data_IF_360781093212
#
_entry.id   IF_360781093212
#
_cell.length_a   1.000
_cell.length_b   1.000
_cell.length_c   1.000
_cell.angle_alpha   90.00
_cell.angle_beta   90.00
_cell.angle_gamma   90.00
#
_symmetry.space_group_name_H-M   'P 1'
#
loop_
_entity.id
_entity.type
_entity.pdbx_description
1 polymer ?
#
# COMPACT_ATOMS: atom_id res chain seq x y z
N UNK A 1 -76.40 -50.82 -1.87
CA UNK A 1 -76.17 -50.88 -1.10
C UNK A 1 -74.97 -49.79 -1.02
N UNK A 2 -74.89 -48.24 -1.13
CA UNK A 2 -73.41 -47.63 -1.04
C UNK A 2 -72.68 -47.73 -0.11
N UNK A 3 -71.11 -47.83 -0.36
CA UNK A 3 -70.30 -47.49 0.98
C UNK A 3 -69.63 -47.04 0.12
N UNK A 4 -70.09 -45.44 0.51
CA UNK A 4 -68.75 -44.13 0.10
C UNK A 4 -67.32 -44.50 0.94
N UNK A 5 -66.61 -44.66 0.36
CA UNK A 5 -64.63 -44.16 0.80
C UNK A 5 -64.73 -43.15 0.78
N UNK A 6 -64.32 -42.56 1.98
CA UNK A 6 -63.96 -41.11 2.29
C UNK A 6 -62.60 -40.94 2.17
N UNK A 7 -61.70 -40.88 1.15
CA UNK A 7 -60.30 -40.65 0.79
C UNK A 7 -60.14 -39.32 1.60
N UNK A 8 -59.01 -39.44 2.66
CA UNK A 8 -58.20 -38.47 3.68
C UNK A 8 -57.01 -38.06 2.57
N UNK A 9 -57.23 -36.91 2.23
CA UNK A 9 -55.91 -36.15 1.86
C UNK A 9 -54.99 -35.45 2.68
N UNK A 10 -53.41 -36.50 3.11
CA UNK A 10 -53.19 -35.03 4.28
C UNK A 10 -51.80 -34.58 3.05
N UNK A 11 -52.16 -33.05 3.60
CA UNK A 11 -51.00 -32.39 3.18
C UNK A 11 -50.00 -32.16 3.49
N UNK A 12 -48.67 -33.08 3.43
CA UNK A 12 -48.05 -32.73 3.53
C UNK A 12 -47.22 -31.48 3.66
N UNK A 13 -46.91 -30.47 4.75
CA UNK A 13 -46.09 -29.21 4.55
C UNK A 13 -44.97 -29.14 4.48
N UNK A 14 -44.40 -29.56 3.69
CA UNK A 14 -42.61 -29.38 3.60
C UNK A 14 -42.03 -28.16 3.91
N UNK A 15 -41.34 -27.97 5.31
CA UNK A 15 -40.78 -26.86 5.23
C UNK A 15 -39.49 -27.02 5.07
N UNK A 16 -38.80 -26.20 4.16
CA UNK A 16 -37.78 -26.24 3.54
C UNK A 16 -37.05 -24.94 4.36
N UNK A 17 -36.13 -25.80 4.96
CA UNK A 17 -34.90 -25.14 6.04
C UNK A 17 -33.78 -24.68 5.20
N UNK A 18 -33.87 -23.40 5.08
CA UNK A 18 -32.33 -22.75 4.09
C UNK A 18 -31.56 -22.46 5.13
N UNK A 19 -30.18 -23.41 4.82
CA UNK A 19 -28.92 -22.75 5.66
C UNK A 19 -28.71 -21.58 5.37
N UNK A 20 -29.19 -20.38 6.32
CA UNK A 20 -28.26 -19.54 6.56
C UNK A 20 -27.03 -19.47 6.67
N UNK A 21 -26.08 -18.80 5.49
CA UNK A 21 -24.76 -19.10 5.13
C UNK A 21 -24.56 -17.66 5.86
N UNK A 22 -23.85 -17.89 7.54
CA UNK A 22 -22.79 -16.98 7.42
C UNK A 22 -22.06 -16.64 7.74
N UNK A 23 -21.60 -15.65 6.68
CA UNK A 23 -20.09 -14.60 6.34
C UNK A 23 -19.91 -14.19 7.73
N UNK A 24 -18.94 -15.43 8.09
CA UNK A 24 -18.22 -15.41 9.33
C UNK A 24 -17.21 -14.38 8.59
N UNK A 25 -17.52 -12.39 8.61
CA UNK A 25 -16.40 -11.57 8.56
C UNK A 25 -15.46 -12.31 9.55
N UNK A 26 -14.27 -12.65 8.96
CA UNK A 26 -13.25 -12.58 10.43
C UNK A 26 -12.67 -11.25 10.71
N UNK A 27 -12.72 -10.93 11.63
CA UNK A 27 -11.85 -9.22 11.77
C UNK A 27 -10.82 -9.82 11.19
N UNK A 28 -10.09 -9.43 10.50
CA UNK A 28 -8.62 -9.03 10.03
C UNK A 28 -8.41 -8.56 11.66
N UNK A 29 -7.90 -9.08 12.69
CA UNK A 29 -6.81 -8.75 13.27
C UNK A 29 -5.83 -8.05 12.17
N UNK A 30 -5.14 -6.51 12.48
CA UNK A 30 -4.38 -6.15 11.46
C UNK A 30 -2.72 -6.66 11.78
N UNK A 31 -2.75 -7.66 11.93
CA UNK A 31 -1.61 -8.29 11.88
C UNK A 31 -0.74 -9.21 10.53
N UNK A 32 -1.76 -9.06 9.87
CA UNK A 32 -1.72 -9.73 8.49
C UNK A 32 -0.68 -9.01 7.50
N UNK A 33 0.48 -9.64 7.33
CA UNK A 33 1.48 -9.13 6.75
C UNK A 33 0.77 -9.11 5.16
N UNK A 34 0.60 -7.58 5.20
CA UNK A 34 -0.02 -6.62 3.62
C UNK A 34 0.81 -7.56 2.88
N UNK A 35 0.31 -7.67 1.84
CA UNK A 35 0.58 -8.45 0.78
C UNK A 35 0.92 -7.49 -0.17
N UNK A 36 2.35 -6.63 -0.37
CA UNK A 36 2.42 -5.80 -0.79
C UNK A 36 2.07 -5.80 -2.95
N UNK A 37 1.95 -4.81 -3.82
CA UNK A 37 1.70 -4.90 -4.86
C UNK A 37 2.92 -5.41 -5.69
N UNK A 38 2.90 -6.14 -6.69
CA UNK A 38 3.83 -6.67 -7.46
C UNK A 38 3.99 -5.83 -9.03
N UNK A 39 2.90 -5.33 -9.06
CA UNK A 39 2.88 -3.89 -10.70
C UNK A 39 2.56 -2.85 -10.35
N UNK A 40 2.92 -1.87 -10.92
CA UNK A 40 2.09 -0.32 -11.04
C UNK A 40 3.15 0.84 -10.66
N UNK A 41 4.60 -0.19 -10.31
CA UNK A 41 5.73 0.93 -9.94
C UNK A 41 6.11 1.67 -11.84
N UNK A 42 5.95 3.09 -11.27
CA UNK A 42 6.23 4.41 -12.30
C UNK A 42 4.28 4.83 -12.74
N UNK A 43 3.57 4.25 -12.12
CA UNK A 43 2.31 4.66 -12.27
C UNK A 43 1.74 5.72 -11.65
N UNK A 44 1.41 6.47 -12.67
CA UNK A 44 0.49 8.35 -11.79
C UNK A 44 -0.33 7.40 -10.03
N UNK A 45 -1.12 6.23 -10.99
CA UNK A 45 -2.01 5.90 -9.75
C UNK A 45 -1.99 4.51 -10.06
N UNK A 46 -1.14 4.00 -9.19
CA UNK A 46 -0.93 2.64 -8.66
C UNK A 46 -2.87 1.92 -8.14
N UNK A 47 -2.42 0.30 -8.07
CA UNK A 47 -3.79 0.05 -7.66
C UNK A 47 -2.93 -0.06 -6.06
N UNK A 48 -2.07 -0.38 -5.58
CA UNK A 48 -1.48 -0.16 -4.72
C UNK A 48 -1.88 0.47 -3.47
N UNK A 49 -1.73 0.21 -2.16
CA UNK A 49 -2.51 1.54 -0.98
C UNK A 49 -1.35 1.94 -1.10
N UNK A 50 -2.51 3.51 -1.01
CA UNK A 50 -1.62 5.12 -0.39
C UNK A 50 -1.40 4.63 1.03
N UNK A 51 0.16 4.64 1.21
CA UNK A 51 0.55 4.28 2.23
C UNK A 51 1.50 5.64 3.29
N UNK A 52 0.97 6.88 2.32
CA UNK A 52 1.54 8.33 3.20
C UNK A 52 1.29 8.19 4.42
N UNK A 53 2.11 9.05 5.29
CA UNK A 53 1.84 9.49 6.42
C UNK A 53 1.54 11.12 6.17
N UNK A 54 1.56 11.62 5.53
CA UNK A 54 0.85 12.90 4.71
C UNK A 54 0.58 13.51 3.51
N UNK A 55 -1.29 13.87 3.87
CA UNK A 55 -1.74 13.94 2.90
C UNK A 55 -1.58 14.45 1.65
N UNK A 56 -0.25 15.29 1.44
CA UNK A 56 -0.44 16.01 0.15
C UNK A 56 0.56 15.24 -0.29
N UNK A 57 1.17 14.22 -0.30
CA UNK A 57 1.64 13.13 -0.69
C UNK A 57 1.00 11.75 -1.38
N UNK A 58 1.28 11.11 -2.47
CA UNK A 58 1.08 9.64 -2.23
C UNK A 58 2.15 8.63 -2.47
N UNK A 59 2.35 8.27 -1.26
CA UNK A 59 3.87 6.48 -1.11
C UNK A 59 3.15 5.40 -1.39
N UNK A 60 3.53 4.69 -2.36
CA UNK A 60 3.44 2.89 -2.72
C UNK A 60 4.32 2.44 -2.66
N UNK A 61 3.95 1.26 -1.42
CA UNK A 61 5.24 0.37 -1.49
C UNK A 61 4.82 -0.48 -2.54
N UNK A 62 5.51 -1.39 -3.31
CA UNK A 62 5.78 -2.98 -3.80
C UNK A 62 6.71 -3.88 -3.41
N UNK A 63 6.66 -4.82 -3.98
CA UNK A 63 7.77 -6.25 -3.40
C UNK A 63 7.50 -6.72 -4.86
N UNK A 64 8.88 -7.37 -5.67
CA UNK A 64 8.75 -8.36 -6.73
C UNK A 64 10.09 -8.58 -6.46
N UNK A 65 10.57 -9.86 -6.55
CA UNK A 65 11.74 -11.01 -6.93
C UNK A 65 12.89 -10.75 -5.45
N UNK A 66 12.16 -10.70 -4.02
CA UNK A 66 12.78 -10.41 -3.41
C UNK A 66 13.46 -8.80 -2.73
N UNK A 67 13.12 -7.64 -4.02
CA UNK A 67 13.16 -6.29 -3.64
C UNK A 67 11.79 -5.77 -3.44
N UNK A 68 11.88 -4.68 -2.48
CA UNK A 68 11.34 -3.74 -2.14
C UNK A 68 11.51 -2.67 -2.97
N UNK A 69 10.47 -2.15 -3.09
CA UNK A 69 10.10 -0.43 -3.86
C UNK A 69 8.96 0.35 -3.29
N UNK A 70 9.64 1.53 -2.83
CA UNK A 70 8.82 2.68 -2.36
C UNK A 70 8.71 3.60 -3.27
N UNK A 71 7.66 4.06 -4.02
CA UNK A 71 7.26 5.33 -4.82
C UNK A 71 6.90 6.43 -4.49
N UNK A 72 7.24 7.74 -4.45
CA UNK A 72 6.65 8.72 -3.85
C UNK A 72 5.95 9.97 -4.50
N UNK A 73 4.72 9.65 -5.09
CA UNK A 73 3.84 10.37 -6.04
C UNK A 73 3.02 11.97 -5.68
N UNK A 74 3.45 13.25 -6.25
CA UNK A 74 2.51 14.31 -5.50
C UNK A 74 1.12 14.35 -5.74
N UNK A 75 0.33 15.19 -5.06
CA UNK A 75 -0.77 15.66 -5.34
C UNK A 75 -1.73 15.27 -6.67
N UNK A 76 -0.96 15.12 -7.74
CA UNK A 76 -1.17 15.30 -9.46
C UNK A 76 -1.05 13.89 -9.45
N UNK A 77 -0.59 13.21 -8.80
CA UNK A 77 -0.20 11.74 -9.23
C UNK A 77 1.03 11.42 -10.32
N UNK A 78 2.01 12.84 -10.49
CA UNK A 78 3.26 12.82 -10.80
C UNK A 78 4.24 11.89 -10.00
N UNK A 79 5.03 11.12 -10.64
CA UNK A 79 5.73 10.46 -10.11
C UNK A 79 7.23 11.36 -9.52
N UNK A 80 7.69 11.33 -8.46
CA UNK A 80 8.51 12.10 -8.32
C UNK A 80 9.72 11.55 -7.43
N UNK A 81 9.93 10.59 -6.95
CA UNK A 81 10.88 9.67 -6.57
C UNK A 81 10.30 8.36 -6.90
N UNK A 82 11.82 7.48 -6.78
CA UNK A 82 11.68 5.41 -6.58
C UNK A 82 12.80 5.34 -6.15
N UNK A 83 12.28 4.39 -4.98
CA UNK A 83 13.83 4.31 -4.36
C UNK A 83 13.65 2.34 -4.43
N UNK A 84 14.85 1.64 -4.93
CA UNK A 84 14.94 0.18 -4.60
C UNK A 84 15.47 -0.55 -3.36
N UNK A 85 15.34 -1.37 -2.28
CA UNK A 85 15.96 -1.86 -1.29
C UNK A 85 16.22 -3.19 -1.41
N UNK A 86 17.25 -4.26 -1.21
CA UNK A 86 17.45 -5.19 -0.43
C UNK A 86 18.43 -4.85 0.71
N UNK A 87 17.36 -5.43 1.92
CA UNK A 87 18.17 -5.76 3.43
C UNK A 87 18.65 -3.99 3.49
N UNK A 88 19.88 -3.93 4.12
CA UNK A 88 20.55 -2.26 4.00
C UNK A 88 20.72 -1.82 2.62
N UNK A 89 20.70 -2.54 1.69
CA UNK A 89 21.55 -1.83 0.37
C UNK A 89 20.61 -0.97 -0.08
N UNK A 90 20.63 0.16 -0.61
CA UNK A 90 19.60 1.31 -1.68
C UNK A 90 20.28 1.12 -2.69
N UNK A 91 19.15 2.18 -3.95
CA UNK A 91 19.56 2.45 -4.91
C UNK A 91 18.48 3.31 -5.37
N UNK A 92 18.86 4.37 -6.25
CA UNK A 92 17.64 5.08 -6.71
C UNK A 92 17.54 4.65 -8.07
N UNK A 93 16.29 4.44 -8.64
CA UNK A 93 15.56 4.15 -9.72
C UNK A 93 15.47 5.90 -10.54
N UNK A 94 15.56 5.15 -12.15
CA UNK A 94 15.63 6.70 -12.59
C UNK A 94 13.58 7.01 -13.46
N UNK A 95 13.16 6.96 -12.47
CA UNK A 95 11.82 6.40 -12.15
C UNK A 95 11.44 8.41 -11.19
N UNK A 96 10.64 9.00 -11.84
CA UNK A 96 10.22 10.38 -11.25
C UNK A 96 10.87 12.11 -11.74
N UNK A 97 10.48 12.76 -11.24
CA UNK A 97 10.12 13.86 -11.89
C UNK A 97 11.84 14.17 -11.23
N UNK A 98 12.28 14.01 -9.82
CA UNK A 98 13.15 14.13 -8.96
C UNK A 98 14.00 12.93 -8.43
N UNK A 99 14.50 12.30 -9.97
CA UNK A 99 15.17 11.35 -9.16
C UNK A 99 16.68 11.27 -9.39
N UNK A 100 17.31 12.66 -9.99
CA UNK A 100 18.41 12.89 -9.57
C UNK A 100 18.27 13.68 -8.24
N UNK A 101 17.56 13.93 -7.33
CA UNK A 101 17.53 14.89 -6.27
C UNK A 101 17.23 13.92 -5.12
N UNK A 102 17.83 12.13 -5.11
CA UNK A 102 17.39 11.29 -4.15
C UNK A 102 18.55 11.10 -3.33
N UNK A 103 18.33 11.69 -1.75
CA UNK A 103 19.74 10.98 -1.06
C UNK A 103 18.82 9.50 -0.66
N UNK A 104 20.17 8.37 -0.62
CA UNK A 104 19.67 7.09 -0.13
C UNK A 104 21.39 6.45 0.46
N UNK A 105 21.32 5.64 1.63
CA UNK A 105 22.53 5.72 2.16
C UNK A 105 23.81 5.21 0.73
N UNK A 106 24.91 5.53 1.09
CA UNK A 106 25.91 5.39 -0.14
C UNK A 106 25.52 5.81 -1.25
N UNK A 107 24.81 6.74 -1.46
CA UNK A 107 25.11 7.40 -2.85
C UNK A 107 25.73 8.74 -2.78
N UNK A 108 25.98 9.11 -1.65
CA UNK A 108 26.70 10.61 -1.83
C UNK A 108 26.17 11.65 -2.50
N UNK A 109 25.04 11.42 -2.38
CA UNK A 109 24.08 12.57 -2.78
C UNK A 109 23.56 13.30 -1.43
N UNK A 110 23.59 15.07 -0.89
CA UNK A 110 23.91 15.48 0.32
C UNK A 110 22.34 16.25 -0.26
N UNK A 111 21.70 16.71 0.71
CA UNK A 111 20.37 17.04 0.47
C UNK A 111 20.68 18.38 0.95
N UNK A 112 20.97 19.72 0.15
CA UNK A 112 21.14 21.05 0.06
C UNK A 112 20.27 22.07 1.14
N UNK A 113 20.79 23.19 1.81
CA UNK A 113 19.89 23.94 2.31
C UNK A 113 18.62 23.83 2.08
N UNK A 114 17.78 23.91 3.17
CA UNK A 114 16.34 23.83 2.94
C UNK A 114 15.57 24.40 3.91
N UNK A 115 14.33 24.98 3.54
CA UNK A 115 13.58 25.96 4.76
C UNK A 115 12.08 24.98 5.47
N UNK A 116 12.00 23.93 4.96
CA UNK A 116 11.02 22.79 5.64
C UNK A 116 11.41 21.45 5.17
N UNK A 117 11.50 20.30 6.32
CA UNK A 117 11.54 18.89 6.32
C UNK A 117 10.22 18.24 6.79
N UNK A 118 9.71 17.47 6.01
CA UNK A 118 8.53 16.15 6.54
C UNK A 118 8.22 14.63 6.35
N UNK A 119 8.36 14.00 7.21
CA UNK A 119 8.53 12.99 7.34
C UNK A 119 7.40 12.22 6.15
N UNK A 120 7.23 11.44 4.59
CA UNK A 120 6.02 11.24 4.19
C UNK A 120 5.89 10.19 4.35
N UNK A 121 6.86 9.13 4.85
CA UNK A 121 6.67 7.48 4.89
C UNK A 121 7.78 7.22 6.23
N UNK A 122 7.10 6.21 6.56
CA UNK A 122 8.09 5.46 7.64
C UNK A 122 7.28 4.16 8.08
N UNK A 123 8.74 2.73 8.30
CA UNK A 123 8.23 1.62 8.65
C UNK A 123 9.21 1.33 9.53
N UNK A 124 9.49 0.56 10.47
CA UNK A 124 10.54 -0.16 11.20
C UNK A 124 11.80 0.03 10.92
N UNK A 125 11.70 -0.31 9.54
CA UNK A 125 13.17 -0.36 8.38
C UNK A 125 13.21 1.00 7.92
N UNK A 126 12.60 1.62 7.44
CA UNK A 126 13.03 2.94 7.12
C UNK A 126 11.69 4.03 7.50
N UNK A 127 12.81 5.40 7.01
CA UNK A 127 11.79 6.48 6.92
C UNK A 127 12.03 7.39 5.73
N UNK A 128 11.19 8.24 4.51
CA UNK A 128 10.97 8.68 3.60
C UNK A 128 11.02 10.13 3.67
N UNK A 129 11.86 11.20 3.71
CA UNK A 129 11.57 12.84 3.83
C UNK A 129 11.63 12.84 2.82
N UNK A 130 10.77 14.82 2.30
CA UNK A 130 10.89 15.54 1.49
C UNK A 130 11.35 16.85 2.08
N UNK A 131 12.46 17.38 1.93
CA UNK A 131 12.87 18.76 1.80
C UNK A 131 12.37 19.70 0.96
N UNK A 132 12.14 20.45 1.57
CA UNK A 132 11.78 21.60 0.61
C UNK A 132 12.74 22.77 0.51
N UNK A 133 13.63 22.67 -0.71
CA UNK A 133 15.02 23.69 -1.08
C UNK A 133 14.22 25.08 -2.17
N UNK A 134 15.40 26.00 -2.08
CA UNK A 134 14.86 26.63 -2.95
C UNK A 134 14.89 26.56 -4.65
N UNK A 135 15.91 25.23 -4.74
CA UNK A 135 15.62 24.73 -5.93
C UNK A 135 14.83 23.25 -6.30
N UNK A 136 13.64 23.57 -5.47
CA UNK A 136 12.64 22.09 -5.96
C UNK A 136 12.40 21.14 -4.69
N UNK A 137 11.78 20.16 -4.87
CA UNK A 137 11.44 19.43 -3.63
C UNK A 137 13.02 17.92 -3.89
N UNK A 138 13.65 17.97 -2.25
CA UNK A 138 14.42 16.64 -2.12
C UNK A 138 13.92 15.95 -1.52
N UNK A 139 14.37 14.12 -1.98
CA UNK A 139 14.27 13.55 -1.00
C UNK A 139 15.41 12.61 -0.59
N UNK A 140 15.09 12.36 1.00
CA UNK A 140 16.11 11.33 1.44
C UNK A 140 15.32 9.81 2.48
N UNK A 141 16.14 8.81 1.27
CA UNK A 141 15.87 7.80 2.38
C UNK A 141 16.54 7.44 3.49
N UNK A 142 16.50 7.10 4.70
CA UNK A 142 17.09 7.22 5.68
C UNK A 142 16.66 5.68 6.18
N UNK A 143 17.69 4.41 6.84
CA UNK A 143 17.23 3.72 7.66
C UNK A 143 16.28 3.75 9.11
N UNK A 144 15.45 3.67 9.73
CA UNK A 144 14.61 4.09 10.90
C UNK A 144 15.64 4.26 11.86
N UNK A 145 15.16 5.14 12.74
CA UNK A 145 15.78 5.32 13.96
C UNK A 145 15.39 3.94 14.88
N UNK A 146 16.24 3.86 15.58
CA UNK A 146 15.46 2.85 16.48
C UNK A 146 14.87 3.25 17.11
N UNK A 147 13.94 2.34 17.66
CA UNK A 147 12.84 3.01 18.66
C UNK A 147 12.47 2.10 19.83
#
# INVERSE_FOLDING_TARGET
MLTRSRTTLVLGLALLASPLASLACCPSDGNSPQKLASVGLGESFPTADNVAADSTWSVYEFQRDGIRYVQANDSAGAVRAAVGRIGDTFWVLPIGADADRVSVPGNGVTVPAYTSVKRVYGTSAIDVWVYRTASGDWWAVTPAAAR
#
